data_IF_492493642449
#
_entry.id   IF_492493642449
#
_cell.length_a   1.000
_cell.length_b   1.000
_cell.length_c   1.000
_cell.angle_alpha   90.00
_cell.angle_beta   90.00
_cell.angle_gamma   90.00
#
_symmetry.space_group_name_H-M   'P 1'
#
loop_
_entity.id
_entity.type
_entity.pdbx_description
1 polymer ?
#
# COMPACT_ATOMS: atom_id res chain seq x y z
N UNK A 1 18.88 5.29 9.74
CA UNK A 1 20.02 5.16 10.63
C UNK A 1 20.71 6.64 10.20
N UNK A 2 21.12 6.63 8.60
CA UNK A 2 22.28 7.99 8.45
C UNK A 2 21.72 8.79 8.60
N UNK A 3 20.74 9.73 9.70
CA UNK A 3 20.12 10.72 10.18
C UNK A 3 21.27 10.93 11.33
N UNK A 4 21.44 9.96 11.85
CA UNK A 4 22.18 9.90 13.41
C UNK A 4 21.24 10.03 14.02
N UNK A 5 19.84 10.05 14.30
CA UNK A 5 18.75 9.82 15.32
C UNK A 5 19.19 8.25 15.64
N UNK A 6 18.44 8.10 17.33
CA UNK A 6 17.75 7.49 17.56
C UNK A 6 16.77 6.48 17.35
N UNK A 7 16.76 5.14 17.05
CA UNK A 7 15.52 4.72 16.06
C UNK A 7 15.34 3.12 17.02
N UNK A 8 14.29 2.95 17.32
CA UNK A 8 13.94 1.31 17.65
C UNK A 8 12.98 1.03 16.67
N UNK A 9 13.18 0.17 15.92
CA UNK A 9 12.09 -0.46 14.28
C UNK A 9 11.23 -1.97 15.41
N UNK A 10 10.15 -1.37 15.01
CA UNK A 10 8.82 -1.96 15.16
C UNK A 10 8.96 -3.42 13.45
N UNK A 11 9.28 -4.70 13.81
CA UNK A 11 9.25 -5.46 12.64
C UNK A 11 7.36 -6.24 12.40
N UNK A 12 6.91 -5.30 12.27
CA UNK A 12 5.56 -5.36 11.87
C UNK A 12 5.19 -6.38 11.11
N UNK A 13 3.68 -7.29 10.98
CA UNK A 13 3.33 -8.39 10.40
C UNK A 13 4.35 -9.39 10.19
N UNK A 14 5.15 -10.00 11.43
CA UNK A 14 5.80 -11.41 11.42
C UNK A 14 5.23 -12.48 11.35
N UNK A 15 3.70 -12.55 11.45
CA UNK A 15 3.04 -13.43 11.37
C UNK A 15 2.52 -13.78 9.91
N UNK A 16 2.54 -12.76 9.25
CA UNK A 16 2.26 -12.76 7.77
C UNK A 16 3.20 -13.27 7.15
N UNK A 17 4.63 -13.15 7.20
CA UNK A 17 6.01 -13.30 7.02
C UNK A 17 6.12 -14.63 7.13
N UNK A 18 5.61 -15.28 8.67
CA UNK A 18 6.00 -16.63 8.85
C UNK A 18 4.90 -17.50 7.77
N UNK A 19 3.28 -17.21 7.58
CA UNK A 19 2.87 -17.18 6.30
C UNK A 19 3.14 -17.90 4.94
N UNK A 20 3.78 -16.69 4.93
CA UNK A 20 4.15 -16.76 3.24
C UNK A 20 5.73 -17.85 3.36
N UNK A 21 6.25 -18.43 4.19
CA UNK A 21 7.21 -19.04 4.33
C UNK A 21 8.76 -17.91 4.35
N UNK A 22 8.35 -17.08 5.08
CA UNK A 22 9.21 -16.16 5.04
C UNK A 22 9.66 -16.28 6.56
N UNK A 23 10.67 -16.88 7.30
CA UNK A 23 11.47 -16.13 8.71
C UNK A 23 12.58 -14.91 8.70
N UNK A 24 12.24 -14.56 9.37
CA UNK A 24 13.49 -13.23 9.74
C UNK A 24 13.66 -13.00 10.82
N UNK A 25 15.33 -13.21 11.01
CA UNK A 25 16.59 -13.36 12.22
C UNK A 25 16.23 -11.87 12.76
N UNK A 26 15.05 -11.15 13.47
CA UNK A 26 15.46 -9.88 14.08
C UNK A 26 16.43 -9.41 15.05
N UNK A 27 17.00 -10.56 15.36
CA UNK A 27 18.14 -10.68 16.76
C UNK A 27 19.11 -10.07 15.69
N UNK A 28 19.46 -11.18 14.54
CA UNK A 28 20.59 -10.44 13.61
C UNK A 28 20.23 -9.42 13.18
N UNK A 29 19.33 -8.63 12.88
CA UNK A 29 18.70 -7.80 12.62
C UNK A 29 19.33 -6.78 12.97
N UNK A 30 18.64 -6.79 14.09
CA UNK A 30 18.97 -5.56 15.19
C UNK A 30 20.48 -5.67 15.44
N UNK A 31 21.60 -6.58 15.67
CA UNK A 31 23.24 -6.42 15.50
C UNK A 31 23.43 -5.97 14.37
N UNK A 32 22.64 -6.07 13.42
CA UNK A 32 23.41 -5.29 11.68
C UNK A 32 23.17 -4.01 11.70
N UNK A 33 22.33 -4.11 12.48
CA UNK A 33 21.47 -2.30 12.24
C UNK A 33 21.90 -1.53 13.77
N UNK A 34 22.36 -1.73 14.40
CA UNK A 34 22.77 -1.47 15.92
C UNK A 34 21.79 -0.68 16.51
N UNK A 35 20.46 -1.18 16.65
CA UNK A 35 19.14 -0.67 17.04
C UNK A 35 18.40 -2.03 17.43
N UNK A 36 17.74 -1.85 18.26
CA UNK A 36 16.75 -2.70 18.87
C UNK A 36 15.76 -2.87 17.72
N UNK A 37 15.26 -4.11 17.25
CA UNK A 37 14.12 -4.51 16.31
C UNK A 37 12.99 -5.47 17.09
N UNK A 38 12.10 -4.89 17.06
CA UNK A 38 10.81 -5.64 18.12
C UNK A 38 10.09 -6.10 17.18
N UNK A 39 9.91 -8.06 17.20
CA UNK A 39 8.79 -7.98 16.82
C UNK A 39 7.52 -8.02 16.63
N UNK A 40 6.97 -7.70 15.85
CA UNK A 40 5.21 -6.95 16.53
C UNK A 40 4.40 -7.79 15.27
N UNK A 41 3.08 -8.21 16.22
CA UNK A 41 1.58 -8.33 15.23
C UNK A 41 0.79 -6.79 16.08
N UNK A 42 0.80 -6.25 15.27
CA UNK A 42 -0.10 -4.87 16.00
C UNK A 42 -1.60 -4.82 16.41
N UNK A 43 -2.20 -5.79 15.06
CA UNK A 43 -3.15 -6.38 14.75
C UNK A 43 -3.77 -7.29 16.14
N UNK A 44 -2.93 -7.55 17.23
CA UNK A 44 -3.19 -8.81 17.98
C UNK A 44 -2.51 -8.10 19.30
N UNK A 45 -1.87 -7.08 18.93
CA UNK A 45 -0.98 -6.13 20.84
C UNK A 45 0.21 -7.44 20.43
N UNK A 46 0.68 -8.28 19.74
CA UNK A 46 1.72 -9.40 20.33
C UNK A 46 2.97 -8.12 19.73
N UNK A 47 4.07 -8.06 20.72
CA UNK A 47 5.33 -7.10 20.60
C UNK A 47 5.18 -6.01 21.53
N UNK A 48 4.09 -5.19 21.21
CA UNK A 48 3.36 -4.32 21.50
C UNK A 48 4.05 -3.93 23.34
N UNK A 49 3.70 -4.42 24.40
CA UNK A 49 4.27 -4.43 25.95
C UNK A 49 5.72 -4.46 25.21
N UNK A 50 6.66 -5.24 24.79
CA UNK A 50 7.84 -5.19 24.68
C UNK A 50 8.74 -3.70 23.66
N UNK A 51 7.69 -3.41 23.08
CA UNK A 51 7.94 -2.52 21.88
C UNK A 51 8.24 -1.23 23.15
N UNK A 52 7.04 -1.27 24.10
CA UNK A 52 7.02 -0.40 25.15
C UNK A 52 7.57 0.31 26.15
N UNK A 53 8.25 -1.51 26.49
CA UNK A 53 9.51 -1.25 27.50
C UNK A 53 10.64 -0.79 26.68
N UNK A 54 11.31 -0.88 25.34
CA UNK A 54 12.13 -0.91 24.95
C UNK A 54 12.47 0.35 24.87
N UNK A 55 11.40 1.19 24.45
CA UNK A 55 11.37 3.05 24.28
C UNK A 55 11.38 3.50 25.63
N UNK A 56 11.05 2.77 26.80
CA UNK A 56 10.96 3.51 28.11
C UNK A 56 12.21 3.39 28.80
N UNK A 57 12.97 2.02 28.79
CA UNK A 57 14.43 1.93 29.09
C UNK A 57 15.22 3.24 28.29
N UNK A 58 15.05 3.01 26.73
CA UNK A 58 15.67 4.30 26.10
C UNK A 58 15.43 5.45 26.58
N UNK A 59 14.42 5.91 27.12
CA UNK A 59 13.81 7.46 26.88
C UNK A 59 14.10 7.75 28.82
N UNK A 60 14.11 6.78 29.45
CA UNK A 60 15.09 6.65 30.90
C UNK A 60 16.81 6.35 30.67
N UNK A 61 17.02 6.51 29.62
CA UNK A 61 18.90 6.58 30.19
C UNK A 61 19.04 5.09 30.25
N UNK A 62 18.50 4.10 30.30
CA UNK A 62 19.28 3.02 30.84
C UNK A 62 19.30 1.73 29.91
N UNK A 63 19.35 2.31 28.57
CA UNK A 63 19.66 1.52 26.85
C UNK A 63 20.93 3.08 26.60
N UNK A 64 21.66 2.41 25.99
CA UNK A 64 22.41 3.15 24.52
C UNK A 64 21.91 2.51 23.12
N UNK A 65 21.70 2.99 22.24
CA UNK A 65 21.41 2.44 20.68
C UNK A 65 22.80 2.83 20.29
N UNK A 66 23.54 2.00 20.01
CA UNK A 66 24.89 2.04 18.78
C UNK A 66 24.44 2.55 17.22
N UNK A 67 25.01 3.26 17.39
CA UNK A 67 24.46 4.38 15.57
C UNK A 67 25.75 3.51 14.34
N UNK A 68 25.15 2.37 13.52
CA UNK A 68 25.84 1.80 13.10
C UNK A 68 26.15 2.91 12.05
N UNK A 69 27.68 3.08 11.54
CA UNK A 69 28.05 3.57 10.73
C UNK A 69 27.98 3.30 9.35
N UNK A 70 26.84 3.69 8.45
CA UNK A 70 27.22 3.61 6.90
C UNK A 70 27.72 4.29 6.00
N UNK A 71 28.78 3.74 5.37
CA UNK A 71 30.00 3.53 4.64
C UNK A 71 29.44 4.15 3.03
N UNK A 72 29.38 4.69 2.40
CA UNK A 72 29.24 4.73 1.06
C UNK A 72 30.83 4.28 0.31
N UNK A 73 30.55 4.39 -1.13
CA UNK A 73 31.57 4.10 -2.07
C UNK A 73 32.60 5.13 -2.08
N UNK A 74 33.98 5.23 -2.06
CA UNK A 74 34.96 5.86 -1.67
C UNK A 74 34.40 7.29 -2.35
N UNK A 75 34.46 7.77 -3.49
CA UNK A 75 34.22 8.89 -4.04
C UNK A 75 32.82 9.49 -3.07
N UNK A 76 31.91 8.79 -3.18
CA UNK A 76 30.71 9.39 -2.12
C UNK A 76 30.96 9.63 -0.70
N UNK A 77 31.80 8.72 0.21
CA UNK A 77 32.25 8.73 1.23
C UNK A 77 33.27 10.20 1.41
N UNK A 78 34.01 10.46 0.47
CA UNK A 78 35.11 11.30 0.19
C UNK A 78 34.40 12.52 0.38
N UNK A 79 33.18 13.07 -0.30
CA UNK A 79 32.28 13.92 -0.66
C UNK A 79 31.66 14.44 0.47
N UNK A 80 31.40 13.20 1.04
CA UNK A 80 30.14 13.14 2.41
C UNK A 80 31.29 14.13 3.57
N UNK A 81 32.60 13.61 3.67
CA UNK A 81 33.54 14.09 4.80
C UNK A 81 33.99 15.28 4.45
N UNK A 82 34.46 15.97 2.89
CA UNK A 82 34.69 16.97 2.55
C UNK A 82 33.35 18.22 3.12
N UNK A 83 32.44 17.83 2.88
CA UNK A 83 31.28 18.85 2.92
C UNK A 83 30.89 18.21 4.60
N UNK A 84 30.97 17.12 5.33
CA UNK A 84 30.97 17.43 7.07
C UNK A 84 32.32 18.40 7.76
N UNK A 85 32.91 18.32 7.10
CA UNK A 85 34.28 19.11 7.50
C UNK A 85 33.65 20.67 7.57
N UNK A 86 34.03 20.76 6.13
CA UNK A 86 33.39 22.37 5.94
C UNK A 86 31.69 22.96 6.99
N UNK A 87 30.97 21.88 6.95
CA UNK A 87 29.92 22.06 7.68
C UNK A 87 30.33 22.69 9.21
N UNK A 88 31.47 21.60 10.07
CA UNK A 88 32.03 21.72 11.15
C UNK A 88 32.58 22.63 11.27
N UNK A 89 33.43 23.26 10.18
CA UNK A 89 34.07 24.46 10.77
C UNK A 89 33.01 25.68 10.31
N UNK A 90 32.22 25.57 9.65
CA UNK A 90 31.47 26.76 9.23
C UNK A 90 29.87 26.97 10.30
N UNK A 91 30.26 28.40 10.83
CA UNK A 91 29.34 28.63 12.35
C UNK A 91 27.85 28.26 11.61
N UNK A 92 27.16 27.25 10.74
CA UNK A 92 25.96 27.10 10.12
C UNK A 92 25.24 26.43 11.60
N UNK A 93 23.95 26.88 11.61
CA UNK A 93 23.51 26.20 12.44
C UNK A 93 22.84 24.73 11.85
N UNK A 94 22.96 23.54 12.02
CA UNK A 94 22.41 22.35 11.68
C UNK A 94 20.73 22.24 12.35
N UNK A 95 19.74 21.66 11.21
CA UNK A 95 18.75 22.32 11.53
C UNK A 95 18.20 20.35 11.99
N UNK A 96 17.00 20.64 12.79
CA UNK A 96 16.24 19.31 13.65
C UNK A 96 17.57 18.54 14.39
N UNK A 97 18.96 19.27 14.76
CA UNK A 97 19.60 18.36 15.88
C UNK A 97 20.66 17.55 15.17
N UNK A 98 20.15 17.17 13.32
CA UNK A 98 21.19 16.14 12.89
C UNK A 98 22.66 16.51 13.18
N UNK A 99 23.04 15.26 12.87
CA UNK A 99 24.80 15.40 12.94
C UNK A 99 24.99 16.16 11.49
N UNK A 100 26.16 16.73 11.78
CA UNK A 100 26.77 17.39 10.10
C UNK A 100 27.34 16.36 8.91
N UNK A 101 27.18 15.21 9.25
CA UNK A 101 27.56 13.84 7.98
C UNK A 101 25.92 14.06 7.35
N UNK A 102 24.98 13.73 8.49
CA UNK A 102 23.75 13.61 7.91
C UNK A 102 22.66 15.13 7.32
N UNK A 103 23.52 16.13 7.71
CA UNK A 103 22.80 16.85 7.01
C UNK A 103 23.45 16.92 5.67
N UNK A 104 25.13 16.78 5.29
CA UNK A 104 26.21 16.60 3.93
C UNK A 104 25.70 15.77 3.29
N UNK A 105 24.90 14.54 3.86
CA UNK A 105 24.23 13.44 2.79
C UNK A 105 22.87 14.37 2.57
N UNK A 106 22.11 15.01 3.17
CA UNK A 106 20.78 15.47 2.25
C UNK A 106 21.24 16.22 1.36
N UNK A 107 22.32 17.20 1.11
CA UNK A 107 23.00 18.16 0.57
C UNK A 107 22.83 17.50 -0.62
N UNK A 108 23.63 16.40 -0.67
CA UNK A 108 24.50 15.87 -1.86
C UNK A 108 23.30 15.12 -2.61
N UNK A 109 22.53 14.53 -1.94
CA UNK A 109 20.98 13.99 -1.94
C UNK A 109 20.29 15.20 -2.87
N UNK A 110 20.54 16.58 -2.63
CA UNK A 110 19.75 17.55 -3.55
C UNK A 110 18.60 18.01 -2.60
N UNK A 111 18.27 17.32 -1.60
CA UNK A 111 16.82 17.64 -1.19
C UNK A 111 16.91 19.08 -0.82
N UNK A 112 15.78 19.66 -1.55
CA UNK A 112 15.05 20.79 -1.51
C UNK A 112 14.73 21.80 0.06
N UNK A 113 14.31 21.19 1.05
CA UNK A 113 14.15 21.39 2.31
C UNK A 113 14.86 21.77 2.74
N UNK A 114 16.15 21.22 2.97
CA UNK A 114 17.42 21.19 3.29
C UNK A 114 18.42 22.47 2.32
N UNK A 115 18.56 22.67 1.29
CA UNK A 115 19.18 23.73 0.23
C UNK A 115 18.32 25.11 0.89
N UNK A 116 17.03 25.07 0.65
CA UNK A 116 16.08 26.30 0.92
C UNK A 116 16.33 26.67 2.72
N UNK A 117 16.37 25.56 3.19
CA UNK A 117 17.04 26.06 5.01
C UNK A 117 18.09 27.09 5.22
N UNK A 118 19.53 26.43 4.36
CA UNK A 118 20.60 27.02 4.51
C UNK A 118 20.97 28.37 3.69
N UNK A 119 20.01 28.44 1.90
CA UNK A 119 19.83 29.27 1.52
C UNK A 119 19.12 31.23 1.83
N UNK A 120 18.40 30.55 3.29
CA UNK A 120 17.68 31.56 4.21
C UNK A 120 16.49 31.36 3.61
N UNK A 121 15.93 30.63 2.78
CA UNK A 121 14.68 31.04 1.93
C UNK A 121 13.32 30.37 2.96
N UNK A 122 12.49 31.28 3.20
CA UNK A 122 11.64 30.41 4.00
C UNK A 122 10.46 29.71 3.41
N UNK A 123 10.29 28.49 4.23
CA UNK A 123 9.64 27.28 3.78
C UNK A 123 8.09 27.94 3.83
N UNK A 124 7.93 28.04 2.75
CA UNK A 124 6.03 27.58 2.37
C UNK A 124 5.56 26.55 2.49
N UNK A 125 5.79 25.77 3.76
CA UNK A 125 4.93 24.87 3.92
C UNK A 125 3.38 24.51 3.48
N UNK A 126 2.98 23.87 2.35
CA UNK A 126 1.93 23.39 1.82
C UNK A 126 2.04 21.95 2.43
N UNK A 127 1.88 21.69 3.64
CA UNK A 127 2.57 20.10 4.46
C UNK A 127 2.05 20.70 5.79
N UNK A 128 0.84 19.01 5.80
CA UNK A 128 0.65 19.28 7.56
C UNK A 128 1.38 19.38 8.89
N UNK A 129 1.02 20.56 9.59
CA UNK A 129 1.00 20.06 10.84
C UNK A 129 2.30 19.79 11.88
N UNK A 130 3.70 20.61 11.43
CA UNK A 130 4.25 20.99 12.54
C UNK A 130 4.52 22.30 12.52
N UNK A 131 4.36 23.38 13.07
CA UNK A 131 4.36 24.47 13.12
C UNK A 131 5.98 24.52 13.81
N UNK A 132 6.78 24.52 13.94
CA UNK A 132 8.30 24.84 14.24
C UNK A 132 8.18 26.34 14.78
N UNK A 133 7.87 25.98 16.17
CA UNK A 133 8.01 26.86 16.76
C UNK A 133 9.82 28.38 16.67
N UNK A 134 9.83 28.53 15.44
CA UNK A 134 10.92 29.81 15.47
C UNK A 134 10.91 30.60 16.49
N UNK A 135 11.72 30.25 17.58
CA UNK A 135 12.33 31.42 18.50
C UNK A 135 12.87 32.64 17.36
N UNK A 136 11.75 33.64 17.73
CA UNK A 136 12.08 35.20 17.10
C UNK A 136 13.14 35.63 17.88
N UNK A 137 13.74 35.66 17.01
CA UNK A 137 15.87 36.78 16.72
C UNK A 137 16.67 35.93 16.37
N UNK A 138 16.98 34.91 15.95
CA UNK A 138 17.90 34.13 14.82
C UNK A 138 18.17 34.88 13.40
N UNK A 139 19.05 35.42 13.25
CA UNK A 139 19.00 35.90 11.49
C UNK A 139 20.26 35.43 11.37
N UNK A 140 20.28 34.06 10.42
CA UNK A 140 20.90 33.12 10.03
C UNK A 140 22.14 34.03 8.97
N UNK A 141 23.19 33.50 9.57
CA UNK A 141 24.59 33.96 8.91
C UNK A 141 24.60 33.70 6.98
N UNK A 142 23.86 34.84 6.40
CA UNK A 142 23.68 34.07 5.24
C UNK A 142 24.90 33.95 4.30
N UNK A 143 26.32 34.28 5.04
CA UNK A 143 27.40 33.77 4.40
C UNK A 143 27.88 32.85 4.03
N UNK A 144 27.93 32.17 5.45
CA UNK A 144 28.15 30.96 5.93
C UNK A 144 27.79 28.92 5.23
N UNK A 145 25.98 29.77 5.17
CA UNK A 145 25.26 28.73 4.50
C UNK A 145 25.47 29.09 3.01
N UNK A 146 25.94 29.55 2.13
CA UNK A 146 26.25 29.55 0.92
C UNK A 146 27.67 29.16 0.33
N UNK A 147 28.74 29.37 1.31
CA UNK A 147 29.57 28.49 0.97
C UNK A 147 29.61 27.02 1.17
N UNK A 148 28.89 26.51 1.76
CA UNK A 148 28.90 25.23 2.06
C UNK A 148 27.51 24.72 0.88
N UNK A 149 26.73 25.45 0.59
CA UNK A 149 25.49 24.94 -0.82
C UNK A 149 26.54 24.93 -2.10
N UNK A 150 27.31 26.12 -2.27
CA UNK A 150 28.74 26.38 -3.23
C UNK A 150 29.11 24.93 -3.31
N UNK A 151 29.58 24.43 -2.05
CA UNK A 151 30.57 22.97 -1.99
C UNK A 151 30.10 22.00 -2.51
N UNK A 152 28.55 22.15 -2.17
CA UNK A 152 27.96 20.85 -1.72
C UNK A 152 27.54 20.66 -3.79
N UNK A 153 27.39 21.52 -3.96
CA UNK A 153 27.05 21.71 -5.67
C UNK A 153 28.36 21.43 -6.55
N UNK A 154 29.78 21.98 -6.50
CA UNK A 154 30.93 21.56 -6.69
C UNK A 154 31.26 20.41 -6.37
N UNK A 155 30.90 19.16 -5.53
CA UNK A 155 30.89 18.06 -5.23
C UNK A 155 29.98 17.16 -5.95
N UNK A 156 29.09 17.54 -5.84
CA UNK A 156 28.10 16.75 -6.73
C UNK A 156 28.35 16.66 -8.44
N UNK A 157 28.41 18.27 -9.00
CA UNK A 157 28.97 18.31 -10.14
C UNK A 157 30.08 17.30 -10.52
N UNK A 158 30.99 17.48 -9.59
CA UNK A 158 31.91 16.44 -9.74
C UNK A 158 32.26 15.07 -10.11
N UNK A 159 31.29 14.06 -9.25
CA UNK A 159 30.46 13.05 -9.14
C UNK A 159 29.89 12.92 -10.44
N UNK A 160 28.81 13.94 -10.76
CA UNK A 160 28.09 13.44 -12.15
C UNK A 160 29.03 13.68 -13.16
N UNK A 161 29.94 14.51 -13.34
CA UNK A 161 31.19 14.09 -14.09
C UNK A 161 31.91 12.84 -14.35
N UNK A 162 32.58 12.60 -13.12
CA UNK A 162 32.98 11.23 -13.74
C UNK A 162 32.32 9.83 -13.92
N UNK A 163 31.11 10.22 -13.14
CA UNK A 163 30.50 8.71 -13.12
C UNK A 163 29.10 8.74 -14.24
N UNK A 164 28.53 10.25 -14.75
CA UNK A 164 27.17 10.02 -16.20
C UNK A 164 26.10 10.12 -14.84
N UNK A 165 26.16 10.01 -13.85
CA UNK A 165 24.93 10.16 -13.17
C UNK A 165 25.19 10.97 -11.94
N UNK A 166 23.83 11.79 -11.25
CA UNK A 166 23.83 12.26 -10.31
C UNK A 166 23.91 11.65 -9.14
N UNK A 167 24.81 12.49 -7.81
CA UNK A 167 25.27 11.96 -6.98
C UNK A 167 23.75 11.22 -6.21
N UNK A 168 22.67 11.94 -6.17
CA UNK A 168 21.59 11.52 -5.26
C UNK A 168 21.09 9.88 -5.91
N UNK A 169 21.37 9.73 -6.77
CA UNK A 169 21.20 8.54 -7.50
C UNK A 169 22.31 7.63 -7.31
N UNK A 170 23.10 7.28 -7.03
CA UNK A 170 24.21 6.93 -6.93
C UNK A 170 24.29 6.33 -5.07
N UNK A 171 23.63 7.69 -3.89
CA UNK A 171 23.08 7.18 -2.62
C UNK A 171 22.11 6.24 -2.63
N UNK A 172 20.97 6.79 -3.31
CA UNK A 172 19.61 5.81 -3.51
C UNK A 172 20.16 4.50 -3.56
N UNK A 173 21.11 4.36 -4.51
CA UNK A 173 21.37 3.01 -5.10
C UNK A 173 21.74 1.95 -4.66
N UNK A 174 23.18 2.44 -3.67
CA UNK A 174 24.09 2.11 -2.60
C UNK A 174 23.30 1.53 -1.38
N UNK A 175 22.70 2.58 -1.24
CA UNK A 175 21.37 2.19 0.03
C UNK A 175 20.49 1.10 0.01
N UNK A 176 20.24 0.99 -1.61
CA UNK A 176 18.97 -0.04 -2.08
C UNK A 176 20.30 -1.42 -1.87
N UNK A 177 20.99 -1.37 -2.16
CA UNK A 177 22.25 -2.33 -2.33
C UNK A 177 22.22 -2.80 -0.87
N UNK A 178 23.25 -1.95 0.09
CA UNK A 178 23.06 -2.32 1.62
C UNK A 178 21.76 -2.90 2.19
N UNK A 179 20.72 -2.43 1.71
CA UNK A 179 19.61 -2.79 2.66
C UNK A 179 19.14 -4.08 1.83
N UNK A 180 19.35 -4.75 0.70
CA UNK A 180 19.16 -5.85 0.14
C UNK A 180 20.19 -7.26 0.53
N UNK A 181 21.26 -6.73 0.93
CA UNK A 181 22.07 -7.40 1.28
C UNK A 181 21.75 -7.79 2.93
N UNK A 182 21.43 -6.92 3.34
CA UNK A 182 21.14 -7.00 4.97
C UNK A 182 19.89 -8.31 5.03
N UNK A 183 18.98 -7.91 4.11
CA UNK A 183 17.42 -8.84 3.90
C UNK A 183 18.24 -10.44 3.84
N UNK A 184 18.82 -10.52 2.63
CA UNK A 184 19.47 -11.32 2.16
C UNK A 184 20.18 -12.64 3.39
N UNK A 185 21.28 -11.82 3.98
CA UNK A 185 21.37 -12.00 5.53
C UNK A 185 20.77 -12.52 6.33
N UNK A 186 19.66 -12.15 6.63
CA UNK A 186 18.52 -12.27 8.16
C UNK A 186 17.15 -12.45 8.01
N UNK A 187 17.04 -12.82 6.25
CA UNK A 187 15.85 -13.65 5.65
C UNK A 187 16.21 -15.42 5.47
N UNK A 188 15.16 -16.17 5.85
CA UNK A 188 15.58 -17.72 5.52
C UNK A 188 14.02 -17.72 5.08
N UNK A 189 13.68 -18.22 3.62
CA UNK A 189 12.59 -19.26 3.61
C UNK A 189 12.18 -20.18 3.69
N UNK A 190 11.69 -20.63 4.67
CA UNK A 190 10.53 -22.01 5.00
C UNK A 190 9.80 -22.25 4.21
N UNK A 191 10.46 -24.14 3.80
CA UNK A 191 9.46 -24.39 2.97
C UNK A 191 8.01 -25.24 3.36
N UNK A 192 6.89 -24.18 3.34
CA UNK A 192 5.77 -24.81 4.07
C UNK A 192 4.99 -25.48 2.76
N UNK A 193 4.31 -26.06 3.00
CA UNK A 193 2.87 -26.97 1.98
C UNK A 193 2.07 -25.45 1.38
N UNK A 194 2.55 -25.37 0.30
CA UNK A 194 1.81 -24.40 -0.98
C UNK A 194 0.10 -23.99 -0.34
N UNK A 195 -0.31 -23.12 0.38
CA UNK A 195 -1.82 -23.09 0.90
C UNK A 195 -2.81 -23.02 -0.51
N UNK A 196 -3.94 -24.05 -0.23
CA UNK A 196 -4.38 -24.21 -1.44
C UNK A 196 -5.22 -23.17 -2.15
N UNK A 197 -5.15 -21.75 -1.53
CA UNK A 197 -5.65 -20.51 -1.64
C UNK A 197 -4.47 -19.81 -2.73
N UNK A 198 -3.19 -20.23 -2.56
CA UNK A 198 -2.04 -19.61 -3.56
C UNK A 198 -1.97 -20.62 -4.78
N UNK A 199 -2.48 -21.65 -4.59
CA UNK A 199 -2.57 -23.17 -5.86
C UNK A 199 -4.00 -22.20 -6.64
N UNK A 200 -5.01 -21.99 -6.04
CA UNK A 200 -6.38 -21.81 -6.68
C UNK A 200 -5.70 -19.77 -7.35
N UNK A 201 -4.99 -19.14 -6.50
CA UNK A 201 -4.22 -17.58 -6.96
C UNK A 201 -3.72 -18.22 -8.39
N UNK A 202 -2.46 -18.96 -8.00
CA UNK A 202 -1.69 -19.15 -9.03
C UNK A 202 -2.69 -19.80 -10.57
N UNK A 203 -3.77 -20.11 -10.16
CA UNK A 203 -4.41 -21.32 -10.98
C UNK A 203 -5.12 -19.77 -12.17
N UNK A 204 -6.04 -19.01 -11.24
CA UNK A 204 -6.61 -18.51 -12.02
C UNK A 204 -6.18 -17.06 -12.75
N UNK A 205 -4.95 -16.74 -11.79
CA UNK A 205 -4.22 -15.81 -12.36
C UNK A 205 -3.73 -15.79 -13.45
N UNK A 206 -2.91 -16.90 -13.74
CA UNK A 206 -2.10 -17.34 -15.10
C UNK A 206 -3.04 -17.52 -16.36
N UNK A 207 -2.08 -16.80 -17.13
CA UNK A 207 -2.67 -16.43 -18.84
C UNK A 207 -3.52 -17.41 -19.48
N UNK A 208 -2.95 -18.33 -19.30
CA UNK A 208 -3.09 -19.97 -19.86
C UNK A 208 -4.15 -20.79 -19.09
N UNK A 209 -4.27 -20.71 -17.55
CA UNK A 209 -5.46 -21.40 -17.20
C UNK A 209 -6.80 -20.60 -16.46
N UNK A 210 -6.32 -19.11 -16.92
CA UNK A 210 -7.22 -18.50 -15.52
C UNK A 210 -8.38 -17.99 -16.93
N UNK A 211 -7.97 -17.50 -18.05
CA UNK A 211 -8.70 -17.54 -19.31
C UNK A 211 -9.76 -18.75 -19.45
N UNK A 212 -9.37 -19.88 -19.68
CA UNK A 212 -10.49 -20.56 -19.94
C UNK A 212 -11.56 -20.98 -18.38
N UNK A 213 -10.65 -20.79 -17.51
CA UNK A 213 -11.64 -20.66 -16.17
C UNK A 213 -12.38 -19.41 -16.06
N UNK A 214 -12.32 -17.75 -16.28
CA UNK A 214 -12.88 -17.18 -16.71
C UNK A 214 -14.04 -17.15 -17.57
N UNK A 215 -13.90 -18.09 -18.64
CA UNK A 215 -14.86 -18.34 -19.94
C UNK A 215 -15.96 -19.73 -19.39
N UNK A 216 -15.73 -20.39 -18.22
CA UNK A 216 -16.27 -21.66 -17.78
C UNK A 216 -17.52 -20.85 -16.59
N UNK A 217 -16.68 -19.65 -15.86
CA UNK A 217 -17.09 -19.28 -14.84
C UNK A 217 -18.43 -18.12 -15.55
N UNK A 218 -18.10 -17.45 -16.32
CA UNK A 218 -19.35 -16.53 -17.13
C UNK A 218 -20.31 -17.68 -18.15
N UNK A 219 -19.86 -18.64 -18.60
CA UNK A 219 -21.35 -20.01 -19.03
C UNK A 219 -21.44 -20.28 -17.72
N UNK A 220 -21.38 -21.04 -16.90
CA UNK A 220 -21.83 -21.14 -15.71
C UNK A 220 -22.88 -20.26 -14.83
N UNK A 221 -22.13 -19.00 -14.98
CA UNK A 221 -23.43 -17.90 -14.72
C UNK A 221 -24.79 -17.90 -15.38
N UNK A 222 -24.18 -17.81 -16.93
CA UNK A 222 -25.14 -17.82 -17.85
C UNK A 222 -26.04 -19.12 -17.58
N UNK A 223 -25.63 -20.21 -17.48
CA UNK A 223 -26.52 -21.08 -17.37
C UNK A 223 -27.49 -21.39 -16.00
N UNK A 224 -26.48 -20.67 -15.15
CA UNK A 224 -27.35 -20.53 -13.44
C UNK A 224 -28.76 -19.91 -13.87
N UNK A 225 -28.43 -18.28 -14.79
CA UNK A 225 -30.01 -17.50 -15.04
C UNK A 225 -30.66 -18.09 -16.01
N UNK A 226 -30.03 -18.95 -16.83
CA UNK A 226 -31.26 -19.40 -17.68
C UNK A 226 -31.74 -20.56 -17.54
N UNK A 227 -31.49 -21.90 -16.30
CA UNK A 227 -31.84 -22.65 -15.75
C UNK A 227 -32.65 -22.32 -14.49
N UNK A 228 -32.21 -21.33 -13.87
CA UNK A 228 -33.24 -20.99 -12.64
C UNK A 228 -34.35 -19.90 -13.15
N UNK A 229 -34.54 -19.07 -14.12
CA UNK A 229 -35.42 -18.20 -14.92
C UNK A 229 -36.37 -19.32 -15.64
N UNK A 230 -35.84 -20.36 -16.04
CA UNK A 230 -36.74 -21.12 -16.43
C UNK A 230 -38.24 -21.58 -15.80
N UNK A 231 -37.13 -22.47 -14.56
CA UNK A 231 -37.79 -23.35 -13.38
C UNK A 231 -38.88 -22.04 -13.03
N UNK A 232 -38.41 -20.86 -12.70
CA UNK A 232 -38.88 -19.84 -11.91
C UNK A 232 -40.54 -19.61 -12.93
N UNK A 233 -39.98 -19.57 -14.12
CA UNK A 233 -41.14 -19.73 -15.37
C UNK A 233 -42.02 -20.26 -15.60
N UNK A 234 -41.89 -21.68 -15.32
CA UNK A 234 -42.93 -22.74 -15.72
C UNK A 234 -43.65 -23.05 -13.92
N UNK A 235 -42.94 -22.50 -12.83
CA UNK A 235 -44.00 -21.79 -11.68
C UNK A 235 -45.12 -21.02 -11.73
N UNK A 236 -44.84 -19.98 -12.28
CA UNK A 236 -45.44 -18.81 -12.76
C UNK A 236 -46.58 -19.22 -13.85
N UNK A 237 -45.83 -19.82 -14.49
CA UNK A 237 -47.01 -20.34 -15.67
C UNK A 237 -48.18 -21.50 -15.29
N UNK A 238 -47.54 -22.10 -13.98
CA UNK A 238 -48.63 -23.62 -13.44
C UNK A 238 -49.30 -22.65 -12.38
N UNK A 239 -48.80 -22.04 -11.87
CA UNK A 239 -49.75 -21.14 -11.16
C UNK A 239 -51.24 -19.95 -11.53
N UNK A 240 -50.37 -19.66 -12.52
CA UNK A 240 -51.68 -19.20 -13.28
C UNK A 240 -52.07 -19.60 -14.09
N UNK A 241 -52.14 -21.08 -15.32
CA UNK A 241 -52.74 -21.89 -15.17
C UNK A 241 -54.16 -22.46 -14.73
N UNK A 242 -53.76 -22.72 -13.02
CA UNK A 242 -54.28 -23.73 -12.27
C UNK A 242 -55.21 -22.78 -11.20
N UNK A 243 -54.79 -21.37 -11.40
CA UNK A 243 -55.63 -20.44 -10.44
C UNK A 243 -56.20 -19.33 -10.87
N UNK A 244 -55.42 -18.72 -11.98
CA UNK A 244 -55.66 -17.18 -12.32
C UNK A 244 -56.74 -17.42 -13.46
N UNK A 245 -56.13 -17.82 -14.26
CA UNK A 245 -56.64 -18.04 -15.70
C UNK A 245 -58.40 -18.85 -15.08
N UNK A 246 -58.45 -19.32 -14.67
CA UNK A 246 -59.97 -20.31 -14.31
C UNK A 246 -60.97 -18.89 -13.79
N UNK A 247 -60.25 -18.47 -12.67
CA UNK A 247 -61.09 -17.18 -12.21
C UNK A 247 -61.21 -16.28 -13.18
N UNK A 248 -60.49 -15.56 -13.71
CA UNK A 248 -60.46 -14.43 -14.98
C UNK A 248 -61.43 -15.06 -15.76
N UNK A 249 -61.13 -16.31 -15.97
CA UNK A 249 -62.52 -16.72 -16.96
C UNK A 249 -63.85 -16.15 -16.72
N UNK A 250 -64.23 -16.77 -15.20
CA UNK A 250 -65.57 -16.66 -14.57
C UNK A 250 -65.60 -15.53 -14.48
N UNK A 251 -64.99 -14.25 -13.82
CA UNK A 251 -64.99 -13.09 -13.69
C UNK A 251 -65.45 -12.29 -14.68
N UNK A 252 -64.51 -12.92 -16.33
CA UNK A 252 -64.68 -11.57 -17.41
C UNK A 252 -66.47 -12.48 -17.81
N UNK A 253 -66.62 -13.72 -17.84
CA UNK A 253 -68.17 -13.98 -18.00
C UNK A 253 -68.86 -13.48 -17.57
N UNK A 254 -68.89 -13.07 -16.00
CA UNK A 254 -69.67 -12.48 -15.55
C UNK A 254 -70.36 -11.22 -15.52
N UNK A 255 -68.91 -10.20 -16.32
CA UNK A 255 -69.25 -8.70 -16.41
C UNK A 255 -69.33 -8.76 -18.02
N UNK A 256 -69.04 -9.36 -18.89
CA UNK A 256 -69.40 -9.32 -20.51
C UNK A 256 -69.97 -10.17 -21.22
N UNK A 257 -70.79 -11.27 -20.64
CA UNK A 257 -71.76 -12.43 -20.89
C UNK A 257 -70.35 -13.03 -21.73
N UNK A 258 -71.02 -14.31 -22.40
CA UNK A 258 -70.57 -15.47 -23.26
C UNK A 258 -70.60 -14.59 -24.85
N UNK A 259 -69.51 -13.66 -25.33
CA UNK A 259 -69.26 -13.25 -26.25
C UNK A 259 -67.86 -12.80 -26.98
N UNK A 260 -67.94 -12.58 -28.11
CA UNK A 260 -66.40 -12.25 -28.50
C UNK A 260 -65.54 -10.67 -27.63
N UNK A 261 -66.13 -10.16 -27.10
CA UNK A 261 -65.83 -9.28 -25.74
C UNK A 261 -65.30 -9.79 -24.77
N UNK A 262 -65.77 -10.74 -24.53
CA UNK A 262 -65.22 -11.81 -23.23
C UNK A 262 -63.69 -12.47 -23.70
N UNK A 263 -63.83 -13.36 -24.68
CA UNK A 263 -62.96 -14.01 -25.74
C UNK A 263 -61.84 -12.99 -25.66
N UNK A 264 -61.79 -11.75 -26.58
CA UNK A 264 -60.35 -10.75 -26.61
C UNK A 264 -60.25 -10.48 -25.48
N UNK A 265 -60.98 -10.20 -24.06
CA UNK A 265 -60.40 -9.30 -22.93
C UNK A 265 -59.45 -10.82 -22.84
N UNK A 266 -60.47 -11.86 -22.06
CA UNK A 266 -59.28 -13.48 -21.57
C UNK A 266 -57.99 -13.35 -22.79
N UNK A 267 -58.30 -13.27 -23.76
CA UNK A 267 -57.18 -13.10 -24.80
C UNK A 267 -55.75 -12.73 -24.36
N UNK A 268 -56.33 -10.89 -24.11
CA UNK A 268 -55.33 -9.82 -23.94
C UNK A 268 -54.62 -10.34 -22.48
N UNK A 269 -55.50 -10.80 -21.75
CA UNK A 269 -55.25 -11.01 -20.14
C UNK A 269 -54.18 -12.54 -20.24
N UNK A 270 -54.22 -13.47 -20.37
CA UNK A 270 -53.52 -14.48 -20.81
C UNK A 270 -51.94 -14.53 -21.39
N UNK A 271 -52.15 -13.55 -22.70
CA UNK A 271 -51.18 -13.59 -23.46
C UNK A 271 -50.43 -12.67 -23.10
N UNK A 272 -50.87 -11.68 -22.64
CA UNK A 272 -50.50 -10.16 -22.38
C UNK A 272 -49.88 -10.07 -21.15
N UNK A 273 -50.69 -10.12 -19.61
CA UNK A 273 -49.85 -10.04 -18.39
C UNK A 273 -49.33 -11.42 -18.33
N UNK A 274 -49.78 -12.32 -18.55
CA UNK A 274 -48.66 -13.58 -18.11
C UNK A 274 -47.54 -14.11 -18.62
N UNK A 275 -47.69 -12.96 -20.19
CA UNK A 275 -45.97 -13.12 -20.94
C UNK A 275 -45.14 -12.54 -20.04
N UNK A 276 -45.68 -11.39 -19.65
CA UNK A 276 -44.98 -10.49 -18.82
C UNK A 276 -44.24 -10.98 -17.48
N UNK A 277 -45.34 -11.58 -16.70
CA UNK A 277 -45.26 -12.07 -15.49
C UNK A 277 -44.56 -13.33 -15.67
N UNK A 278 -44.48 -14.40 -16.69
CA UNK A 278 -43.94 -16.14 -16.85
C UNK A 278 -42.48 -15.23 -17.21
N UNK A 279 -42.56 -14.42 -17.78
CA UNK A 279 -40.64 -14.13 -18.48
C UNK A 279 -40.24 -12.80 -17.80
N UNK A 280 -40.57 -11.91 -17.50
CA UNK A 280 -39.97 -10.65 -17.85
C UNK A 280 -39.24 -10.65 -15.66
N UNK A 281 -40.45 -11.26 -14.86
CA UNK A 281 -40.24 -11.16 -13.29
C UNK A 281 -39.01 -12.24 -12.96
N UNK A 282 -39.66 -13.59 -13.27
CA UNK A 282 -38.31 -14.76 -13.08
C UNK A 282 -37.26 -14.36 -13.41
N UNK A 283 -36.38 -13.67 -14.70
CA UNK A 283 -35.33 -12.93 -14.83
C UNK A 283 -34.96 -12.27 -14.37
N UNK A 284 -35.71 -11.27 -14.12
CA UNK A 284 -35.19 -9.94 -13.33
C UNK A 284 -34.76 -10.49 -11.96
N UNK A 285 -35.47 -10.85 -11.14
CA UNK A 285 -35.39 -11.71 -10.10
C UNK A 285 -34.06 -12.75 -9.94
N UNK A 286 -33.76 -13.19 -11.01
CA UNK A 286 -32.73 -14.70 -11.36
C UNK A 286 -31.43 -13.59 -11.46
N UNK A 287 -31.78 -12.35 -12.14
CA UNK A 287 -30.51 -11.68 -12.00
C UNK A 287 -30.16 -10.52 -10.93
N UNK A 288 -30.60 -10.68 -10.01
CA UNK A 288 -30.62 -9.90 -9.17
C UNK A 288 -30.25 -10.97 -8.02
N UNK A 289 -30.45 -12.00 -8.09
CA UNK A 289 -29.91 -13.62 -6.93
C UNK A 289 -28.28 -13.43 -7.03
#
# INVERSE_FOLDING_TARGET
LELDLPVIIALNLIDYAARIGLRIDHEKLSKLLGTPVIPTVAVHGEGIDELIHTISDFAQGKMKIEKPKITYERDVEEAIQTLEECIKESSVEIPYNLSARALAIQLLEGDKEFIDLLAGQQIQGQGHGYRLRHRKGQRWRKSSGNEVLQLASSLSEQIEEQHGEPVGIRIVRERHGLAGAIADVVQSKIAQPVLFSEKLKHFTVAPTTGIPFMILVILGIFAFIFYVGSFLSEVVNSFWSSIVSPFMGGFAHFLFGTGIVSNVVLWAVDKGVLAWLSVGVPYIITFYL
#
